data_IF_516960333632
#
_entry.id   IF_516960333632
#
_cell.length_a   1.000
_cell.length_b   1.000
_cell.length_c   1.000
_cell.angle_alpha   90.00
_cell.angle_beta   90.00
_cell.angle_gamma   90.00
#
_symmetry.space_group_name_H-M   'P 1'
#
loop_
_entity.id
_entity.type
_entity.pdbx_description
1 polymer ?
#
# COMPACT_ATOMS: atom_id res chain seq x y z
N UNK A 1 8.72 -1.71 10.51
CA UNK A 1 9.83 -1.30 9.31
C UNK A 1 8.86 0.02 9.07
N UNK A 2 10.03 1.11 9.04
CA UNK A 2 9.85 2.10 8.69
C UNK A 2 9.61 2.28 7.68
N UNK A 3 8.45 3.09 6.47
CA UNK A 3 8.42 3.11 5.64
C UNK A 3 9.36 3.36 4.39
N UNK A 4 9.79 2.50 3.64
CA UNK A 4 10.65 2.80 2.58
C UNK A 4 10.17 3.20 0.48
N UNK A 5 10.07 4.34 0.66
CA UNK A 5 9.00 4.95 -0.35
C UNK A 5 10.12 4.99 -2.02
N UNK A 6 9.22 4.76 -2.94
CA UNK A 6 10.15 4.89 -4.52
C UNK A 6 9.99 6.58 -4.55
N UNK A 7 10.95 6.90 -5.25
CA UNK A 7 11.33 8.11 -5.78
C UNK A 7 11.70 7.92 -6.63
N UNK A 8 11.84 8.68 -7.75
CA UNK A 8 11.87 9.14 -9.14
C UNK A 8 12.28 10.41 -9.76
N UNK A 9 13.47 10.86 -10.37
CA UNK A 9 14.21 11.62 -10.92
C UNK A 9 13.00 11.87 -12.40
N UNK A 10 12.25 13.01 -11.75
CA UNK A 10 11.08 13.55 -13.11
C UNK A 10 11.16 14.93 -13.93
N UNK A 11 10.19 15.30 -14.74
CA UNK A 11 10.00 16.42 -15.73
C UNK A 11 11.47 16.91 -15.94
N UNK A 12 12.17 15.72 -16.56
CA UNK A 12 13.40 15.34 -17.67
C UNK A 12 13.41 15.32 -18.67
N UNK A 13 12.62 14.35 -19.25
CA UNK A 13 12.46 14.37 -20.65
C UNK A 13 11.00 14.64 -21.37
N UNK A 14 11.05 15.28 -22.64
CA UNK A 14 10.10 16.39 -23.19
C UNK A 14 8.62 15.30 -23.61
N UNK A 15 8.82 13.91 -23.87
CA UNK A 15 7.90 13.49 -23.72
C UNK A 15 7.83 11.89 -22.89
N UNK A 16 8.24 12.16 -21.32
CA UNK A 16 8.20 11.71 -20.17
C UNK A 16 6.99 11.11 -19.96
N UNK A 17 6.88 9.30 -19.96
CA UNK A 17 5.91 8.61 -19.80
C UNK A 17 4.84 9.06 -18.34
N UNK A 18 4.09 9.20 -18.23
CA UNK A 18 2.67 9.78 -17.61
C UNK A 18 2.36 8.54 -16.30
N UNK A 19 3.04 7.45 -16.66
CA UNK A 19 2.91 5.99 -15.72
C UNK A 19 4.25 6.34 -14.89
N UNK A 20 5.09 6.93 -14.91
CA UNK A 20 5.98 7.27 -14.29
C UNK A 20 5.53 7.86 -12.53
N UNK A 21 5.00 8.80 -12.88
CA UNK A 21 4.23 9.55 -11.91
C UNK A 21 3.12 9.06 -11.51
N UNK A 22 2.45 8.18 -11.50
CA UNK A 22 1.53 7.20 -10.97
C UNK A 22 2.49 6.44 -10.27
N UNK A 23 3.63 6.23 -10.26
CA UNK A 23 4.36 5.18 -9.97
C UNK A 23 5.13 5.48 -8.63
N UNK A 24 5.57 6.48 -8.91
CA UNK A 24 6.12 7.29 -8.19
C UNK A 24 5.31 7.66 -6.62
N UNK A 25 6.19 7.60 -5.36
CA UNK A 25 5.53 8.35 -3.85
C UNK A 25 6.32 9.32 -3.92
N UNK A 26 7.10 9.81 -4.27
CA UNK A 26 8.48 11.06 -4.37
C UNK A 26 8.80 11.48 -5.57
N UNK A 27 8.46 12.58 -6.30
CA UNK A 27 9.00 12.93 -7.36
C UNK A 27 10.01 13.86 -7.28
N UNK A 28 10.76 14.09 -7.86
CA UNK A 28 12.11 14.78 -8.04
C UNK A 28 12.16 15.64 -9.03
N UNK A 29 11.35 17.05 -9.24
CA UNK A 29 11.14 17.68 -10.63
C UNK A 29 12.51 18.26 -10.75
N UNK A 30 13.10 17.91 -12.22
CA UNK A 30 13.92 19.12 -12.64
C UNK A 30 13.75 20.43 -12.54
N UNK A 31 14.40 21.40 -12.25
CA UNK A 31 14.31 22.93 -11.97
C UNK A 31 15.10 23.57 -13.27
N UNK A 32 15.39 23.07 -14.55
CA UNK A 32 15.64 23.72 -15.57
C UNK A 32 17.20 24.29 -15.53
N UNK A 33 18.21 23.34 -14.95
CA UNK A 33 19.86 24.18 -15.06
C UNK A 33 20.00 22.75 -16.04
N UNK A 34 20.08 21.83 -15.40
CA UNK A 34 20.19 19.94 -16.10
C UNK A 34 19.68 19.50 -17.52
N UNK A 35 17.85 20.14 -16.88
CA UNK A 35 16.96 19.74 -17.58
C UNK A 35 15.28 20.34 -17.34
N UNK A 36 14.56 20.21 -17.84
CA UNK A 36 12.65 20.78 -17.69
C UNK A 36 12.95 22.32 -18.43
N UNK A 37 11.70 22.91 -18.22
CA UNK A 37 11.35 24.34 -18.12
C UNK A 37 10.12 24.64 -17.74
N UNK A 38 9.33 25.67 -17.82
CA UNK A 38 8.77 25.94 -17.18
C UNK A 38 6.93 25.09 -17.75
N UNK A 39 7.39 24.55 -18.54
CA UNK A 39 6.43 23.71 -19.27
C UNK A 39 6.54 22.33 -18.80
N UNK A 40 7.79 21.76 -18.66
CA UNK A 40 7.76 20.85 -18.08
C UNK A 40 7.39 20.09 -16.58
N UNK A 41 7.48 21.57 -16.27
CA UNK A 41 7.48 21.81 -14.63
C UNK A 41 5.91 21.47 -13.84
N UNK A 42 5.08 22.37 -14.81
CA UNK A 42 3.56 22.54 -14.73
C UNK A 42 3.20 21.56 -15.17
N UNK A 43 3.92 20.61 -15.99
CA UNK A 43 3.24 19.25 -16.43
C UNK A 43 3.17 18.50 -15.23
N UNK A 44 4.90 17.93 -14.76
CA UNK A 44 5.15 17.29 -13.65
C UNK A 44 3.90 17.60 -12.35
N UNK A 45 4.02 19.02 -11.92
CA UNK A 45 3.68 19.05 -10.90
C UNK A 45 1.74 18.75 -11.40
N UNK A 46 1.05 19.14 -12.25
CA UNK A 46 -0.28 18.71 -12.43
C UNK A 46 -0.27 17.16 -12.43
N UNK A 47 0.25 16.19 -13.05
CA UNK A 47 0.52 14.83 -12.96
C UNK A 47 0.57 14.13 -11.53
N UNK A 48 1.29 14.98 -10.91
CA UNK A 48 2.04 14.81 -9.30
C UNK A 48 0.51 15.05 -8.45
N UNK A 49 0.05 15.91 -8.72
CA UNK A 49 -1.28 16.35 -7.62
C UNK A 49 -2.32 15.24 -8.28
N UNK A 50 -2.11 15.03 -9.44
CA UNK A 50 -3.80 13.95 -10.13
C UNK A 50 -3.37 12.45 -9.25
N UNK A 51 -1.73 12.34 -8.89
CA UNK A 51 -1.39 10.92 -8.39
C UNK A 51 -1.04 10.92 -6.71
N UNK A 52 -1.24 12.12 -6.17
CA UNK A 52 -1.22 12.15 -4.85
C UNK A 52 0.51 11.69 -4.49
N UNK A 53 1.10 11.79 -5.84
CA UNK A 53 2.81 12.09 -5.68
C UNK A 53 3.34 13.22 -4.83
N UNK A 54 4.33 12.83 -3.50
CA UNK A 54 4.91 14.39 -2.84
C UNK A 54 6.09 14.90 -3.45
N UNK A 55 5.82 15.93 -3.92
CA UNK A 55 6.92 17.12 -4.97
C UNK A 55 8.06 17.28 -4.37
N UNK A 56 9.33 17.26 -4.61
CA UNK A 56 10.78 17.77 -4.37
C UNK A 56 11.01 19.03 -5.31
N UNK A 57 11.96 19.40 -4.93
CA UNK A 57 13.33 20.52 -5.81
C UNK A 57 14.07 18.97 -6.31
N UNK A 58 15.11 19.52 -7.86
CA UNK A 58 15.65 18.51 -8.08
C UNK A 58 16.86 18.99 -8.96
N UNK A 59 17.46 19.81 -7.95
CA UNK A 59 18.54 21.48 -8.39
C UNK A 59 19.72 20.27 -8.88
N UNK A 60 20.90 21.05 -9.15
CA UNK A 60 21.74 20.70 -10.53
C UNK A 60 22.86 21.64 -10.52
N UNK A 61 23.86 21.31 -11.32
CA UNK A 61 24.81 22.35 -12.10
C UNK A 61 24.39 22.54 -13.21
N UNK A 62 24.62 23.77 -14.04
CA UNK A 62 24.04 24.61 -15.03
C UNK A 62 25.02 24.00 -16.46
N UNK A 63 24.42 22.47 -16.49
CA UNK A 63 25.09 21.95 -17.60
C UNK A 63 23.99 21.21 -18.15
N UNK A 64 23.11 21.96 -18.61
CA UNK A 64 21.80 21.56 -19.94
C UNK A 64 22.90 20.00 -20.88
N UNK A 65 24.06 20.16 -21.19
CA UNK A 65 24.40 19.84 -22.49
C UNK A 65 24.78 18.59 -21.75
N UNK A 66 25.45 18.39 -20.90
CA UNK A 66 25.97 17.22 -20.18
C UNK A 66 24.89 16.27 -19.00
N UNK A 67 23.55 17.13 -19.15
CA UNK A 67 22.81 16.64 -17.98
C UNK A 67 22.99 16.71 -16.62
N UNK A 68 23.69 17.98 -16.69
CA UNK A 68 24.38 17.70 -14.87
C UNK A 68 25.05 16.88 -14.80
N UNK A 69 25.65 15.70 -15.37
CA UNK A 69 26.47 14.55 -15.27
C UNK A 69 27.83 15.02 -14.22
N UNK A 70 28.35 16.12 -15.35
CA UNK A 70 29.82 16.64 -14.85
C UNK A 70 29.91 17.33 -14.01
N UNK A 71 30.85 17.03 -13.01
CA UNK A 71 31.50 17.55 -12.36
C UNK A 71 31.65 19.51 -12.63
N UNK A 72 31.90 20.41 -11.82
CA UNK A 72 32.00 21.65 -12.37
C UNK A 72 32.53 21.99 -11.69
N UNK A 73 33.47 23.11 -12.11
CA UNK A 73 34.30 24.08 -10.84
C UNK A 73 33.51 25.35 -10.33
N UNK A 74 33.02 25.51 -9.56
CA UNK A 74 31.47 26.52 -9.42
C UNK A 74 32.34 27.01 -7.95
N UNK A 75 32.04 28.46 -7.73
CA UNK A 75 32.78 28.99 -6.44
C UNK A 75 31.19 28.58 -5.66
N UNK A 76 31.04 28.28 -4.29
CA UNK A 76 29.87 27.87 -3.44
C UNK A 76 29.40 29.34 -2.76
N UNK A 77 29.40 30.59 -3.47
CA UNK A 77 28.61 31.50 -3.29
C UNK A 77 27.78 31.65 -4.92
N UNK A 78 28.55 31.34 -5.75
CA UNK A 78 27.54 31.15 -7.18
C UNK A 78 26.51 29.91 -7.17
N UNK A 79 26.74 29.19 -6.94
CA UNK A 79 26.19 27.56 -6.45
C UNK A 79 25.53 27.96 -5.65
N UNK A 80 25.22 28.57 -4.45
CA UNK A 80 24.15 28.83 -3.45
C UNK A 80 23.25 29.44 -3.96
N UNK A 81 23.86 30.48 -5.04
CA UNK A 81 22.46 31.41 -5.94
C UNK A 81 21.61 30.32 -6.82
N UNK A 82 22.71 29.40 -7.86
CA UNK A 82 22.00 28.60 -8.66
C UNK A 82 21.16 28.04 -7.90
N UNK A 83 21.38 26.80 -7.12
CA UNK A 83 20.08 26.45 -6.18
C UNK A 83 19.18 26.93 -5.68
N UNK A 84 19.17 28.24 -5.04
CA UNK A 84 18.18 28.62 -4.72
C UNK A 84 17.19 29.23 -5.75
N UNK A 85 17.74 29.50 -6.94
CA UNK A 85 17.00 29.78 -8.40
C UNK A 85 16.27 28.91 -8.71
N UNK A 86 17.00 27.77 -9.01
CA UNK A 86 16.23 26.65 -9.21
C UNK A 86 15.09 25.50 -8.62
N UNK A 87 15.05 26.13 -7.42
CA UNK A 87 14.19 26.37 -5.82
C UNK A 87 13.27 26.97 -6.27
N UNK A 88 13.36 27.76 -5.84
CA UNK A 88 12.40 29.43 -6.00
C UNK A 88 11.63 29.11 -7.77
N UNK A 89 12.35 28.88 -8.55
CA UNK A 89 11.40 28.87 -10.07
C UNK A 89 10.43 27.69 -9.74
N UNK A 90 10.79 26.61 -9.31
CA UNK A 90 9.64 25.27 -9.24
C UNK A 90 8.41 25.82 -8.06
N UNK A 91 9.13 26.11 -6.83
CA UNK A 91 8.47 27.12 -6.08
C UNK A 91 7.29 27.70 -6.48
N UNK A 92 7.50 28.37 -6.93
CA UNK A 92 6.67 29.40 -8.05
C UNK A 92 5.85 28.90 -8.60
N UNK A 93 6.03 27.90 -9.46
CA UNK A 93 5.09 26.92 -9.95
C UNK A 93 4.27 26.30 -9.53
N UNK A 94 4.91 25.86 -8.40
CA UNK A 94 3.82 24.72 -7.29
C UNK A 94 2.91 25.74 -6.62
N UNK A 95 3.42 27.16 -6.14
CA UNK A 95 2.30 27.89 -5.59
C UNK A 95 1.04 27.99 -6.74
N UNK A 96 1.42 28.18 -7.84
CA UNK A 96 0.42 28.91 -8.65
C UNK A 96 -0.50 27.30 -8.56
N UNK A 97 -0.31 26.19 -8.63
CA UNK A 97 -0.96 25.29 -8.78
C UNK A 97 -1.59 24.74 -7.55
N UNK A 98 -0.84 25.36 -6.38
CA UNK A 98 -1.24 25.43 -4.70
C UNK A 98 -0.72 23.56 -4.76
N UNK A 99 0.16 23.20 -5.38
CA UNK A 99 1.18 21.86 -5.17
C UNK A 99 2.05 22.73 -3.87
N UNK A 100 2.35 21.46 -2.77
CA UNK A 100 3.85 22.28 -2.04
C UNK A 100 5.05 21.01 -2.46
N UNK A 101 5.82 22.26 -2.50
CA UNK A 101 7.09 21.86 -2.40
C UNK A 101 7.80 21.13 -1.30
N UNK A 102 8.06 19.99 -0.91
CA UNK A 102 8.54 19.72 0.59
C UNK A 102 9.58 18.81 0.86
N UNK A 103 10.60 18.83 -0.28
CA UNK A 103 12.11 18.61 0.20
C UNK A 103 12.79 18.64 -1.10
N UNK A 104 13.55 18.72 -1.28
CA UNK A 104 14.74 18.76 -2.41
C UNK A 104 15.97 17.39 -1.79
N UNK A 105 16.07 17.22 -3.47
CA UNK A 105 17.49 16.10 -3.72
C UNK A 105 17.99 16.48 -4.40
N UNK A 106 19.55 16.94 -4.59
CA UNK A 106 20.06 17.22 -5.79
C UNK A 106 20.32 15.98 -6.85
N UNK A 107 20.71 16.75 -8.33
CA UNK A 107 20.62 15.80 -9.74
C UNK A 107 22.27 15.76 -9.78
N UNK A 108 22.77 14.40 -10.08
CA UNK A 108 23.56 14.07 -10.84
C UNK A 108 24.79 14.69 -10.36
N UNK A 109 25.85 15.26 -10.71
CA UNK A 109 27.29 15.51 -10.77
C UNK A 109 27.50 16.13 -9.26
N UNK A 110 26.43 17.09 -8.98
CA UNK A 110 26.02 18.10 -7.93
C UNK A 110 25.54 16.90 -6.59
N UNK A 111 24.87 16.33 -6.68
CA UNK A 111 24.81 15.13 -5.31
C UNK A 111 25.72 14.44 -5.34
N UNK A 112 26.85 14.51 -5.93
CA UNK A 112 28.08 13.57 -5.95
C UNK A 112 29.31 14.71 -4.95
N UNK A 113 29.60 15.67 -5.26
CA UNK A 113 30.19 16.44 -5.45
C UNK A 113 30.29 17.58 -4.03
N UNK A 114 28.66 17.47 -3.69
CA UNK A 114 28.74 18.01 -2.62
C UNK A 114 28.74 17.15 -1.45
N UNK A 115 28.21 15.94 -1.50
CA UNK A 115 28.34 14.78 -0.46
C UNK A 115 29.59 14.55 -0.02
N UNK A 116 30.98 14.81 -0.21
CA UNK A 116 32.31 14.96 -0.13
C UNK A 116 32.78 16.31 0.05
N UNK A 117 32.10 17.55 -0.39
CA UNK A 117 32.97 18.62 -0.29
C UNK A 117 31.95 19.31 0.91
N UNK A 118 32.46 19.39 2.04
CA UNK A 118 31.64 20.27 3.35
C UNK A 118 31.08 22.04 2.95
N UNK A 119 31.86 22.36 1.82
CA UNK A 119 31.68 23.90 1.69
C UNK A 119 30.69 24.04 0.56
N UNK A 120 30.83 22.77 -0.50
CA UNK A 120 29.51 23.30 -1.44
C UNK A 120 28.43 22.31 -0.61
N UNK A 121 28.26 21.37 0.18
CA UNK A 121 26.90 20.70 1.02
C UNK A 121 26.71 22.16 1.62
N UNK A 122 27.33 22.76 2.36
CA UNK A 122 27.16 24.00 2.96
C UNK A 122 26.27 25.32 1.90
N UNK A 123 26.60 25.19 0.73
CA UNK A 123 26.73 25.84 -0.11
C UNK A 123 25.13 26.01 -0.63
N UNK A 124 24.72 24.73 -1.16
CA UNK A 124 23.84 23.99 -1.56
C UNK A 124 22.82 23.94 -0.13
N UNK A 125 22.96 23.81 0.50
CA UNK A 125 22.14 23.89 1.87
C UNK A 125 21.92 25.08 2.00
N UNK A 126 22.45 26.02 1.90
CA UNK A 126 21.91 27.19 2.46
C UNK A 126 20.82 28.04 1.37
N UNK A 127 21.17 27.46 -0.07
CA UNK A 127 20.58 28.13 -1.25
C UNK A 127 19.00 27.38 -1.51
N UNK A 128 19.10 25.90 -0.96
CA UNK A 128 17.71 25.70 -0.50
C UNK A 128 16.89 25.87 0.44
N UNK A 129 17.41 26.58 1.56
CA UNK A 129 16.66 27.25 2.77
C UNK A 129 16.12 28.46 2.30
N UNK A 130 16.91 29.13 1.29
CA UNK A 130 16.69 30.88 0.91
C UNK A 130 15.48 30.40 -0.14
N UNK A 131 15.04 29.13 -0.46
CA UNK A 131 14.57 29.31 -2.01
C UNK A 131 12.77 28.55 -1.25
N UNK A 132 13.23 27.49 -0.04
CA UNK A 132 11.88 26.94 0.14
C UNK A 132 11.96 26.45 1.73
N UNK A 133 12.66 27.30 2.42
CA UNK A 133 12.27 27.73 3.62
C UNK A 133 12.95 26.59 4.90
N UNK A 134 13.19 26.34 6.11
CA UNK A 134 13.84 25.46 6.90
C UNK A 134 12.74 24.08 7.09
N UNK A 135 11.34 24.36 6.97
CA UNK A 135 10.46 22.85 7.06
C UNK A 135 10.62 21.76 6.12
N UNK A 136 11.56 21.48 5.40
CA UNK A 136 11.96 20.46 4.03
C UNK A 136 12.67 19.45 4.66
N UNK A 137 12.68 18.35 3.62
CA UNK A 137 13.45 17.07 4.04
C UNK A 137 14.78 17.31 2.94
N UNK A 138 15.58 17.31 3.34
CA UNK A 138 16.73 16.97 2.32
C UNK A 138 17.23 15.35 1.70
N UNK A 139 16.71 14.98 0.62
CA UNK A 139 17.03 13.56 0.24
C UNK A 139 18.57 13.39 -0.04
N UNK A 140 19.32 12.83 0.67
CA UNK A 140 20.51 12.65 -0.23
C UNK A 140 21.34 10.98 0.97
N UNK A 141 22.59 11.04 0.76
CA UNK A 141 23.23 9.34 0.90
C UNK A 141 23.14 9.75 2.70
N UNK A 142 22.95 8.45 3.09
CA UNK A 142 22.81 8.26 5.17
C UNK A 142 23.74 8.81 5.71
N UNK A 143 25.19 8.86 5.04
CA UNK A 143 26.53 9.75 5.59
C UNK A 143 27.12 10.41 4.90
N UNK A 144 28.02 11.50 5.07
CA UNK A 144 28.53 12.58 4.35
C UNK A 144 28.15 14.06 4.39
N UNK A 145 29.26 14.85 3.80
CA UNK A 145 28.88 16.16 3.78
C UNK A 145 27.44 16.63 4.02
N UNK A 146 26.51 16.15 3.09
CA UNK A 146 25.47 16.22 2.93
C UNK A 146 24.59 16.17 4.12
N UNK A 147 24.94 15.12 4.71
CA UNK A 147 23.86 14.74 5.74
C UNK A 147 24.53 15.37 6.93
N UNK A 148 25.66 16.08 7.08
CA UNK A 148 26.15 16.98 8.23
C UNK A 148 25.56 18.81 8.34
N UNK A 149 25.64 18.45 6.58
CA UNK A 149 25.13 20.44 6.33
C UNK A 149 23.43 20.25 6.82
N UNK A 150 22.83 19.17 6.65
CA UNK A 150 21.07 19.54 6.97
C UNK A 150 21.11 19.07 8.24
N UNK A 151 21.80 18.64 8.89
CA UNK A 151 21.86 18.51 10.29
C UNK A 151 21.98 19.44 10.99
N UNK A 152 23.47 20.27 10.55
CA UNK A 152 23.54 21.32 11.07
C UNK A 152 22.75 22.71 10.88
N UNK A 153 21.78 22.50 9.46
CA UNK A 153 20.82 23.25 9.48
C UNK A 153 19.46 23.15 10.02
N UNK A 154 19.41 22.26 11.07
CA UNK A 154 17.66 21.89 11.46
C UNK A 154 17.03 20.96 10.51
N UNK A 155 17.41 20.82 8.92
CA UNK A 155 16.28 20.14 8.14
C UNK A 155 16.31 18.10 8.62
N UNK A 156 15.09 18.28 7.86
CA UNK A 156 14.81 17.07 8.01
C UNK A 156 15.53 16.26 7.11
N UNK A 157 16.13 15.13 7.10
CA UNK A 157 17.07 13.88 6.65
C UNK A 157 16.36 12.76 6.26
N UNK A 158 16.18 12.45 4.71
CA UNK A 158 15.72 10.77 4.13
C UNK A 158 17.33 10.63 3.59
N UNK A 159 17.33 8.94 4.00
CA UNK A 159 17.95 8.67 3.55
C UNK A 159 18.15 7.59 2.22
N UNK A 160 18.85 7.83 1.29
CA UNK A 160 18.77 7.60 -0.51
C UNK A 160 18.95 5.83 -0.69
N UNK A 161 18.94 5.37 -1.43
CA UNK A 161 19.51 4.18 -2.25
C UNK A 161 19.17 4.12 -3.69
N UNK A 162 19.68 3.28 -4.28
CA UNK A 162 19.39 3.40 -5.87
C UNK A 162 19.16 2.00 -6.38
N UNK A 163 18.25 1.60 -6.58
CA UNK A 163 17.66 0.10 -6.94
C UNK A 163 17.95 -0.06 -8.95
N UNK A 164 18.50 0.81 -9.45
CA UNK A 164 18.64 1.17 -11.23
C UNK A 164 20.17 1.16 -11.05
N UNK A 165 20.86 1.20 -10.28
CA UNK A 165 22.40 1.47 -9.97
C UNK A 165 23.04 0.29 -9.53
N UNK A 166 23.91 0.01 -10.38
CA UNK A 166 25.39 -0.65 -9.83
C UNK A 166 26.40 -0.09 -7.96
N UNK A 167 26.31 -0.89 -7.21
CA UNK A 167 27.50 -0.39 -6.05
C UNK A 167 28.63 -1.20 -6.12
N UNK A 168 29.59 -0.62 -6.11
CA UNK A 168 31.06 -1.21 -5.51
C UNK A 168 30.49 -1.55 -3.80
N UNK A 169 32.09 -2.73 -3.68
CA UNK A 169 31.87 -3.31 -2.23
C UNK A 169 31.81 -2.08 -1.18
N UNK A 170 32.36 -0.89 -1.17
CA UNK A 170 32.45 -0.05 -0.42
C UNK A 170 31.10 0.93 -0.23
N UNK A 171 30.21 0.44 -1.26
CA UNK A 171 28.79 1.31 -1.15
C UNK A 171 28.04 2.24 -2.06
N UNK A 172 29.80 2.83 -2.58
CA UNK A 172 29.22 4.40 -3.63
C UNK A 172 29.04 3.08 -5.06
N UNK A 173 28.46 4.33 -5.69
CA UNK A 173 27.88 4.07 -7.13
C UNK A 173 29.07 3.46 -8.02
N UNK A 174 28.71 2.27 -8.78
CA UNK A 174 29.76 2.32 -10.40
C UNK A 174 29.51 3.60 -10.99
N UNK A 175 30.74 4.18 -11.81
CA UNK A 175 30.70 5.41 -12.46
C UNK A 175 29.71 5.33 -13.71
N UNK A 176 28.93 6.35 -14.23
CA UNK A 176 28.04 5.94 -15.46
C UNK A 176 29.80 5.72 -16.89
N UNK A 177 28.88 4.98 -17.47
CA UNK A 177 29.78 4.46 -18.69
C UNK A 177 30.59 3.07 -18.11
N UNK A 178 30.43 2.80 -16.99
CA UNK A 178 31.19 1.60 -16.90
C UNK A 178 30.46 0.42 -16.59
N UNK A 179 30.95 -1.01 -17.18
CA UNK A 179 29.85 -2.35 -16.79
C UNK A 179 29.13 -2.49 -15.49
N UNK A 180 27.64 -2.52 -15.95
CA UNK A 180 26.98 -2.45 -14.84
C UNK A 180 26.80 -1.77 -13.96
N UNK A 181 27.07 -0.36 -14.35
CA UNK A 181 26.70 1.04 -13.61
C UNK A 181 25.46 1.50 -13.84
N UNK A 182 24.35 0.65 -14.53
CA UNK A 182 22.87 1.04 -14.81
C UNK A 182 22.67 -0.24 -14.99
N UNK A 183 21.26 -0.35 -13.85
CA UNK A 183 20.58 -1.96 -14.17
C UNK A 183 19.20 -2.04 -15.16
N UNK A 184 19.47 -2.54 -16.01
CA UNK A 184 18.00 -2.35 -16.46
C UNK A 184 17.07 -3.72 -16.18
N UNK A 185 17.95 -4.65 -15.98
CA UNK A 185 17.24 -6.47 -15.32
C UNK A 185 16.10 -5.81 -14.32
N UNK A 186 14.82 -6.37 -14.20
CA UNK A 186 14.23 -5.97 -13.38
C UNK A 186 14.27 -6.94 -12.08
N UNK A 187 14.86 -8.03 -12.37
CA UNK A 187 15.51 -8.73 -11.54
C UNK A 187 16.13 -8.78 -10.45
N UNK A 188 17.16 -7.79 -11.20
CA UNK A 188 18.79 -7.44 -10.63
C UNK A 188 18.24 -6.24 -9.63
N UNK A 189 17.15 -5.34 -10.27
CA UNK A 189 16.52 -4.47 -9.67
C UNK A 189 15.51 -4.66 -8.64
N UNK A 190 15.23 -5.59 -8.25
CA UNK A 190 14.49 -6.54 -7.13
C UNK A 190 15.31 -6.59 -6.40
N UNK A 191 16.23 -7.72 -6.37
CA UNK A 191 17.39 -7.84 -5.51
C UNK A 191 18.01 -6.35 -4.89
N UNK A 192 18.58 -5.66 -5.19
CA UNK A 192 18.49 -4.46 -4.95
C UNK A 192 17.06 -4.21 -3.76
N UNK A 193 16.41 -3.61 -4.58
CA UNK A 193 15.48 -2.88 -3.92
C UNK A 193 15.06 -3.59 -1.86
N UNK A 194 15.12 -5.14 -2.44
CA UNK A 194 14.97 -5.97 -1.36
C UNK A 194 16.17 -5.97 -0.01
N UNK A 195 17.16 -5.91 -0.94
CA UNK A 195 18.14 -5.36 0.16
C UNK A 195 18.35 -4.03 0.78
N UNK A 196 17.96 -3.18 0.14
CA UNK A 196 18.08 -1.76 0.13
C UNK A 196 16.76 -1.73 1.82
N UNK A 197 15.45 -2.28 1.17
CA UNK A 197 14.22 -1.61 1.95
C UNK A 197 14.31 -2.94 3.38
N UNK A 198 15.10 -4.05 3.72
CA UNK A 198 15.22 -4.89 4.57
C UNK A 198 16.44 -4.71 5.13
N UNK A 199 16.86 -3.50 4.64
CA UNK A 199 18.51 -3.50 5.46
C UNK A 199 18.36 -2.02 6.96
N UNK A 200 16.91 -1.93 6.72
CA UNK A 200 16.67 -0.33 7.37
C UNK A 200 17.56 0.87 7.24
N UNK A 201 18.50 0.80 6.45
CA UNK A 201 19.35 1.73 5.95
C UNK A 201 18.98 3.10 5.11
N UNK A 202 17.99 2.80 4.19
CA UNK A 202 17.51 4.07 3.60
C UNK A 202 15.83 4.44 3.66
N UNK A 203 15.62 5.22 3.52
CA UNK A 203 14.22 5.45 3.99
C UNK A 203 13.53 5.70 1.99
N UNK A 204 14.32 6.10 1.66
CA UNK A 204 13.79 6.03 0.26
C UNK A 204 14.82 5.28 -0.79
N UNK A 205 13.84 4.56 -2.17
CA UNK A 205 14.62 3.91 -2.81
C UNK A 205 14.78 4.41 -4.38
N UNK A 206 15.64 5.18 -5.49
CA UNK A 206 15.33 6.17 -6.37
C UNK A 206 15.76 4.78 -7.44
N UNK A 207 14.40 5.03 -8.63
CA UNK A 207 14.81 4.84 -10.17
C UNK A 207 15.00 5.78 -10.79
N UNK A 208 16.11 6.12 -11.69
CA UNK A 208 15.78 7.30 -12.57
C UNK A 208 14.74 7.34 -13.95
N UNK A 209 14.09 8.55 -14.14
CA UNK A 209 13.09 8.30 -15.31
C UNK A 209 13.93 8.02 -17.08
N UNK A 210 15.30 8.81 -16.39
CA UNK A 210 16.02 8.03 -17.97
C UNK A 210 16.76 7.01 -18.21
N UNK A 211 16.67 6.05 -17.25
CA UNK A 211 16.85 4.57 -17.56
C UNK A 211 15.92 3.93 -18.51
N UNK A 212 16.87 3.37 -19.57
CA UNK A 212 16.30 2.28 -20.19
C UNK A 212 15.03 1.48 -19.37
N UNK A 213 13.90 1.62 -19.83
CA UNK A 213 12.79 0.71 -19.24
C UNK A 213 12.53 1.04 -17.90
N UNK A 214 12.68 2.72 -17.57
CA UNK A 214 12.39 2.92 -16.31
C UNK A 214 10.62 2.86 -15.69
N UNK A 215 9.89 2.43 -16.61
CA UNK A 215 8.52 2.39 -16.32
C UNK A 215 8.60 0.50 -15.83
N UNK A 216 9.04 -0.27 -16.50
CA UNK A 216 8.85 -1.29 -16.19
C UNK A 216 9.87 -1.62 -14.70
N UNK A 217 11.22 -0.93 -14.41
CA UNK A 217 11.69 -0.54 -13.28
C UNK A 217 10.83 -0.11 -12.49
N UNK A 218 10.56 0.90 -12.52
CA UNK A 218 9.72 1.71 -11.19
C UNK A 218 8.55 0.80 -10.80
N UNK A 219 7.95 0.16 -11.94
CA UNK A 219 6.66 -1.01 -11.93
C UNK A 219 7.35 -1.88 -10.42
N UNK A 220 8.40 -2.84 -10.80
CA UNK A 220 8.96 -3.82 -10.43
C UNK A 220 9.44 -2.98 -9.06
N UNK A 221 9.77 -2.11 -8.55
CA UNK A 221 10.58 -1.58 -7.09
C UNK A 221 9.12 -0.91 -6.62
N UNK A 222 8.25 -0.40 -6.76
CA UNK A 222 7.12 -0.17 -6.71
C UNK A 222 6.34 -1.18 -5.84
N UNK A 223 5.97 -2.10 -6.23
CA UNK A 223 5.68 -3.75 -5.90
C UNK A 223 6.58 -4.26 -5.16
N UNK A 224 7.91 -4.29 -5.58
CA UNK A 224 8.61 -4.95 -4.29
C UNK A 224 8.39 -4.44 -2.96
N UNK A 225 8.66 -3.00 -3.26
CA UNK A 225 8.37 -1.77 -1.54
C UNK A 225 6.74 -2.21 -1.17
N UNK A 226 5.62 -1.99 -1.81
CA UNK A 226 4.52 -2.28 -1.54
C UNK A 226 4.38 -3.91 -1.12
N UNK A 227 5.31 -4.62 -1.77
CA UNK A 227 4.82 -6.15 -1.08
C UNK A 227 5.61 -6.50 0.54
N UNK A 228 6.79 -5.96 0.42
CA UNK A 228 7.35 -5.79 1.76
C UNK A 228 7.02 -5.12 3.02
N UNK A 229 6.11 -4.13 2.60
CA UNK A 229 5.25 -3.31 3.79
C UNK A 229 4.32 -4.19 4.34
N UNK A 230 3.59 -5.36 3.64
CA UNK A 230 2.53 -6.23 4.52
C UNK A 230 3.30 -7.06 5.26
N UNK A 231 2.57 -7.08 6.46
CA UNK A 231 3.16 -8.43 7.50
C UNK A 231 2.71 -9.77 7.22
N UNK A 232 3.95 -10.81 7.28
CA UNK A 232 3.32 -12.10 6.66
C UNK A 232 4.31 -13.14 7.66
N UNK A 233 3.87 -14.05 7.98
CA UNK A 233 3.92 -15.19 9.22
C UNK A 233 3.96 -16.26 8.82
N UNK A 234 4.79 -17.42 8.27
CA UNK A 234 4.58 -18.85 8.45
C UNK A 234 3.54 -19.23 9.09
N UNK A 235 2.58 -20.27 8.86
CA UNK A 235 2.00 -21.20 9.27
C UNK A 235 1.92 -22.68 9.08
N UNK A 236 3.15 -23.26 9.50
CA UNK A 236 3.50 -24.12 8.78
C UNK A 236 4.47 -24.23 7.31
N UNK A 237 4.79 -25.63 6.78
CA UNK A 237 5.41 -25.38 5.90
C UNK A 237 4.63 -25.08 4.35
N UNK A 238 3.48 -25.03 4.52
CA UNK A 238 2.34 -25.03 3.47
C UNK A 238 1.36 -23.60 3.33
N UNK A 239 1.71 -23.03 4.27
CA UNK A 239 0.65 -22.03 4.36
C UNK A 239 1.46 -19.99 5.04
N UNK A 240 1.42 -19.16 4.28
CA UNK A 240 1.08 -18.20 5.18
C UNK A 240 -0.08 -16.98 5.58
N UNK A 241 0.35 -16.35 7.24
CA UNK A 241 -0.67 -15.55 7.70
C UNK A 241 -0.46 -14.39 7.02
N UNK A 242 -1.17 -13.35 6.34
CA UNK A 242 -1.00 -11.87 6.09
C UNK A 242 -1.71 -11.15 7.05
N UNK A 243 -1.07 -9.94 7.47
CA UNK A 243 -1.96 -8.79 7.69
C UNK A 243 -2.80 -8.07 6.39
N UNK A 244 -3.87 -7.73 7.05
CA UNK A 244 -4.56 -7.06 5.67
C UNK A 244 -4.90 -5.66 5.91
N UNK A 245 -4.57 -4.56 5.17
CA UNK A 245 -4.42 -3.16 5.20
C UNK A 245 -6.24 -2.69 5.13
N UNK A 246 -6.58 -1.98 6.13
CA UNK A 246 -8.56 -1.90 5.67
C UNK A 246 -8.91 -1.03 4.53
N UNK A 247 -7.52 -0.23 3.83
CA UNK A 247 -8.11 0.18 2.38
C UNK A 247 -8.42 -0.62 1.17
N UNK A 248 -8.02 -2.25 1.61
CA UNK A 248 -8.01 -3.55 0.80
C UNK A 248 -9.67 -3.95 0.40
N UNK A 249 -9.98 -4.34 -0.63
CA UNK A 249 -11.45 -4.76 -0.61
C UNK A 249 -11.12 -6.42 -0.44
N UNK A 250 -12.24 -7.26 0.38
CA UNK A 250 -11.78 -8.63 1.05
C UNK A 250 -11.93 -9.82 -0.73
N UNK A 251 -12.67 -9.41 -0.78
CA UNK A 251 -13.41 -10.43 -2.13
C UNK A 251 -12.32 -10.17 -3.38
N UNK A 252 -11.81 -8.71 -3.93
CA UNK A 252 -10.62 -9.01 -4.65
C UNK A 252 -9.55 -9.29 -4.13
N UNK A 253 -9.25 -8.94 -2.79
CA UNK A 253 -7.83 -9.69 -1.98
C UNK A 253 -7.98 -10.95 -2.33
N UNK A 254 -9.14 -12.20 -1.81
CA UNK A 254 -9.49 -13.23 -2.75
C UNK A 254 -8.90 -13.75 -3.51
N UNK A 255 -9.67 -13.13 -4.31
CA UNK A 255 -10.02 -13.46 -5.58
C UNK A 255 -8.42 -13.47 -6.65
N UNK A 256 -7.87 -12.37 -6.53
CA UNK A 256 -6.28 -12.47 -6.71
C UNK A 256 -5.67 -13.46 -6.30
N UNK A 257 -5.69 -13.46 -4.91
CA UNK A 257 -4.68 -14.60 -3.93
C UNK A 257 -5.09 -15.89 -4.63
N UNK A 258 -6.45 -16.78 -4.78
CA UNK A 258 -7.02 -17.86 -5.30
C UNK A 258 -6.16 -18.10 -6.65
N UNK A 259 -6.25 -16.99 -7.59
CA UNK A 259 -5.20 -17.01 -9.10
C UNK A 259 -4.21 -16.97 -8.78
N UNK A 260 -3.54 -17.22 -8.15
CA UNK A 260 -2.14 -17.24 -7.89
C UNK A 260 -1.49 -18.80 -7.96
N UNK A 261 -0.39 -18.48 -9.34
CA UNK A 261 0.41 -20.15 -9.43
C UNK A 261 0.45 -20.85 -7.88
N UNK A 262 0.49 -22.01 -7.57
CA UNK A 262 1.04 -22.97 -6.92
C UNK A 262 0.07 -22.43 -5.27
N UNK A 263 -0.84 -21.74 -5.44
CA UNK A 263 -1.97 -21.44 -4.25
C UNK A 263 -2.81 -22.61 -4.53
N UNK A 264 -3.15 -23.50 -3.95
CA UNK A 264 -4.32 -24.30 -3.00
C UNK A 264 -5.73 -23.38 -3.05
N UNK A 265 -5.24 -22.74 -1.73
CA UNK A 265 -6.30 -22.00 -1.46
C UNK A 265 -6.21 -20.83 -0.64
N UNK A 266 -7.27 -19.78 -1.07
CA UNK A 266 -6.84 -18.31 0.18
C UNK A 266 -8.12 -18.19 0.96
N UNK A 267 -8.05 -18.42 1.97
CA UNK A 267 -9.17 -18.01 3.32
C UNK A 267 -8.96 -16.53 3.86
N UNK A 268 -10.13 -15.60 3.37
CA UNK A 268 -10.09 -13.73 3.73
C UNK A 268 -10.67 -13.83 4.80
N UNK A 269 -10.12 -12.89 6.15
CA UNK A 269 -11.25 -12.67 7.14
C UNK A 269 -11.00 -11.55 6.73
N UNK A 270 -11.92 -10.19 8.14
CA UNK A 270 -11.68 -8.85 8.02
C UNK A 270 -10.24 -8.10 8.35
N UNK A 271 -9.37 -9.17 8.92
CA UNK A 271 -7.94 -8.37 9.33
C UNK A 271 -6.72 -9.22 8.79
N UNK A 272 -6.99 -10.43 8.20
CA UNK A 272 -5.71 -11.39 7.57
C UNK A 272 -6.54 -12.35 6.38
N UNK A 273 -5.62 -12.27 5.39
CA UNK A 273 -5.79 -13.37 4.78
C UNK A 273 -4.38 -14.82 4.80
N UNK A 274 -5.42 -16.30 4.72
CA UNK A 274 -4.67 -17.28 4.60
C UNK A 274 -3.74 -17.54 3.72
N UNK A 275 -3.01 -18.12 3.07
CA UNK A 275 -2.51 -18.35 1.45
C UNK A 275 -2.13 -20.23 1.92
N UNK A 276 -2.89 -20.74 1.24
CA UNK A 276 -2.14 -21.77 1.21
C UNK A 276 -1.85 -22.39 -0.09
N UNK A 277 0.02 -23.12 0.38
CA UNK A 277 0.21 -23.45 -1.06
C UNK A 277 0.57 -25.52 -1.14
N UNK A 278 0.96 -25.83 -2.12
CA UNK A 278 1.96 -26.67 -2.13
C UNK A 278 3.19 -26.96 -1.54
N UNK A 279 3.22 -27.85 -0.29
CA UNK A 279 4.30 -27.54 0.54
C UNK A 279 5.82 -27.85 -0.60
N UNK A 280 5.23 -29.20 -1.51
CA UNK A 280 5.98 -29.65 -2.86
C UNK A 280 7.08 -28.89 -3.45
N UNK A 281 6.00 -27.65 -3.93
CA UNK A 281 5.91 -26.81 -5.18
C UNK A 281 5.47 -25.19 -4.48
N UNK A 282 6.69 -24.48 -3.37
CA UNK A 282 5.54 -23.39 -2.50
C UNK A 282 5.62 -22.12 -3.92
N UNK A 283 5.31 -21.22 -3.93
CA UNK A 283 5.38 -19.45 -4.82
C UNK A 283 6.87 -19.61 -4.15
N UNK A 284 7.37 -18.78 -5.56
CA UNK A 284 8.85 -17.92 -5.54
C UNK A 284 8.98 -16.46 -4.31
N UNK A 285 7.68 -16.24 -4.83
CA UNK A 285 7.48 -14.97 -3.27
C UNK A 285 6.22 -14.67 -3.19
N UNK A 286 5.40 -15.44 -2.49
CA UNK A 286 3.88 -14.52 -2.56
C UNK A 286 3.63 -13.36 -2.32
N UNK A 287 4.69 -12.57 -1.43
CA UNK A 287 4.44 -10.75 -1.38
C UNK A 287 4.67 -10.10 -2.35
N UNK A 288 5.16 -10.88 -3.20
CA UNK A 288 5.46 -9.85 -4.75
C UNK A 288 3.88 -9.93 -5.18
N UNK A 289 3.35 -10.83 -5.29
CA UNK A 289 1.88 -11.32 -6.20
C UNK A 289 1.13 -10.05 -4.83
N UNK A 290 1.10 -10.29 -4.03
CA UNK A 290 0.18 -9.36 -3.37
C UNK A 290 0.38 -7.95 -3.35
N UNK A 291 1.45 -7.32 -3.62
CA UNK A 291 1.76 -6.04 -4.02
C UNK A 291 0.69 -5.74 -4.89
N UNK A 292 0.38 -6.57 -6.00
CA UNK A 292 -0.36 -6.27 -7.24
C UNK A 292 -1.95 -5.79 -6.35
N UNK A 293 -2.49 -6.08 -5.13
CA UNK A 293 -3.85 -5.90 -4.84
C UNK A 293 -3.51 -4.68 -4.03
N UNK A 294 -2.25 -4.25 -3.23
CA UNK A 294 -1.97 -2.70 -3.12
C UNK A 294 -2.52 -1.97 -4.37
N UNK A 295 -2.75 -2.35 -5.65
CA UNK A 295 -2.02 -1.64 -6.60
C UNK A 295 -3.36 -1.78 -7.77
N UNK A 296 -3.96 -2.65 -8.08
CA UNK A 296 -4.98 -2.60 -8.84
C UNK A 296 -6.42 -2.14 -7.59
N UNK A 297 -7.06 -0.76 -8.14
CA UNK A 297 -8.57 -0.62 -7.96
C UNK A 297 -9.21 -1.70 -8.52
N UNK A 298 -9.44 -2.94 -8.10
CA UNK A 298 -10.39 -4.22 -8.62
C UNK A 298 -11.55 -3.21 -8.26
N UNK A 299 -12.84 -2.83 -9.40
CA UNK A 299 -13.72 -2.60 -9.32
C UNK A 299 -15.04 -3.57 -8.14
N UNK A 300 -15.21 -2.95 -7.13
CA UNK A 300 -15.70 -4.08 -6.21
C UNK A 300 -16.61 -4.74 -7.42
N UNK A 301 -16.26 -6.01 -6.63
CA UNK A 301 -17.69 -6.73 -7.50
C UNK A 301 -18.75 -6.72 -7.22
N UNK A 302 -19.62 -6.74 -7.61
CA UNK A 302 -20.98 -6.28 -8.20
C UNK A 302 -21.50 -6.89 -7.06
N UNK A 303 -22.06 -6.24 -5.64
CA UNK A 303 -22.80 -7.08 -4.04
C UNK A 303 -24.05 -7.46 -4.55
N UNK A 304 -24.06 -8.57 -4.42
CA UNK A 304 -25.26 -9.46 -4.66
C UNK A 304 -26.16 -9.40 -3.19
N UNK A 305 -27.48 -8.75 -3.31
CA UNK A 305 -28.87 -8.65 -1.97
C UNK A 305 -28.79 -9.70 -2.07
N UNK A 306 -29.06 -10.67 -0.91
CA UNK A 306 -29.40 -12.15 -1.09
C UNK A 306 -30.77 -11.83 0.35
N UNK A 307 -31.81 -11.76 0.26
CA UNK A 307 -32.87 -12.16 1.02
C UNK A 307 -33.22 -13.94 1.55
N UNK A 308 -33.41 -13.98 2.82
CA UNK A 308 -33.24 -15.05 3.65
C UNK A 308 -34.56 -15.11 4.16
N UNK A 309 -35.69 -15.83 4.08
CA UNK A 309 -36.64 -15.60 4.49
C UNK A 309 -36.48 -16.93 5.77
N UNK A 310 -37.31 -15.94 7.14
CA UNK A 310 -36.61 -16.08 8.71
C UNK A 310 -37.75 -16.20 9.52
N UNK A 311 -38.08 -17.58 10.28
CA UNK A 311 -39.22 -17.71 11.36
C UNK A 311 -38.37 -17.15 12.43
N UNK A 312 -38.61 -16.36 12.79
CA UNK A 312 -38.30 -15.68 14.88
C UNK A 312 -38.50 -16.90 15.75
N UNK A 313 -38.07 -17.75 15.67
CA UNK A 313 -38.46 -19.24 17.04
C UNK A 313 -37.12 -20.30 17.79
N UNK A 314 -36.26 -19.10 17.73
CA UNK A 314 -35.17 -19.61 18.21
C UNK A 314 -35.19 -20.16 19.87
N UNK A 315 -34.56 -20.82 19.92
CA UNK A 315 -35.05 -21.18 22.02
C UNK A 315 -33.90 -20.32 23.00
N UNK A 316 -33.09 -19.25 22.51
CA UNK A 316 -32.64 -17.86 23.12
C UNK A 316 -33.11 -17.00 22.97
N UNK A 317 -34.22 -16.53 21.83
CA UNK A 317 -34.53 -15.78 21.31
C UNK A 317 -35.67 -14.20 22.61
N UNK A 318 -36.26 -15.41 23.22
CA UNK A 318 -36.83 -15.02 24.80
C UNK A 318 -35.59 -14.36 25.59
N UNK A 319 -34.82 -15.00 26.33
CA UNK A 319 -33.36 -14.66 26.46
C UNK A 319 -32.54 -13.45 26.09
N UNK A 320 -32.79 -13.37 24.80
CA UNK A 320 -31.89 -12.43 23.91
C UNK A 320 -32.43 -10.92 24.28
N UNK A 321 -33.77 -10.80 23.78
CA UNK A 321 -34.74 -10.11 24.38
C UNK A 321 -34.92 -9.17 25.71
N UNK A 322 -35.22 -10.38 26.63
CA UNK A 322 -34.97 -9.94 28.27
C UNK A 322 -33.31 -9.88 28.78
N UNK A 323 -32.59 -9.69 28.05
CA UNK A 323 -30.81 -9.15 28.04
C UNK A 323 -31.05 -8.03 27.93
N UNK A 324 -31.85 -7.47 26.48
CA UNK A 324 -31.88 -6.41 25.39
C UNK A 324 -32.69 -5.44 26.22
N UNK A 325 -33.54 -6.09 27.72
CA UNK A 325 -34.72 -5.03 27.59
C UNK A 325 -35.11 -4.48 26.82
N UNK A 326 -36.12 -5.41 25.39
CA UNK A 326 -36.62 -5.47 24.45
C UNK A 326 -37.98 -6.76 24.54
N UNK A 327 -38.54 -6.37 23.78
CA UNK A 327 -39.65 -7.54 23.15
C UNK A 327 -38.98 -8.48 22.52
N UNK A 328 -39.21 -9.45 22.16
CA UNK A 328 -39.11 -10.42 21.27
C UNK A 328 -39.81 -10.09 20.02
N UNK A 329 -40.61 -9.46 19.80
CA UNK A 329 -40.69 -8.62 18.45
C UNK A 329 -39.87 -7.44 18.10
N UNK A 330 -39.18 -6.89 18.96
CA UNK A 330 -38.34 -5.17 18.60
C UNK A 330 -37.35 -6.33 18.51
N UNK A 331 -36.74 -7.34 19.24
CA UNK A 331 -35.51 -7.96 18.65
C UNK A 331 -35.63 -8.76 16.95
N UNK A 332 -36.72 -9.17 16.82
CA UNK A 332 -36.64 -9.66 15.52
C UNK A 332 -36.83 -8.47 14.44
N UNK A 333 -37.26 -7.47 14.74
CA UNK A 333 -37.48 -6.04 13.91
C UNK A 333 -36.05 -5.36 13.77
N UNK A 334 -35.19 -4.94 14.70
CA UNK A 334 -34.25 -5.09 14.92
C UNK A 334 -32.83 -5.72 14.33
N UNK A 335 -32.95 -6.94 13.87
CA UNK A 335 -32.68 -7.76 12.86
C UNK A 335 -33.21 -7.87 11.79
N UNK A 336 -34.29 -8.12 11.46
CA UNK A 336 -34.43 -8.07 10.18
C UNK A 336 -34.59 -6.66 9.33
N UNK A 337 -34.35 -5.25 9.99
CA UNK A 337 -34.42 -4.22 9.56
C UNK A 337 -32.30 -3.58 8.94
N UNK A 338 -31.73 -4.60 9.31
CA UNK A 338 -30.37 -4.84 8.75
C UNK A 338 -30.47 -4.88 7.33
N UNK A 339 -29.32 -4.48 6.26
CA UNK A 339 -28.41 -5.30 5.53
C UNK A 339 -27.33 -5.62 6.28
N UNK A 340 -26.93 -6.70 6.18
CA UNK A 340 -25.88 -7.70 6.71
C UNK A 340 -24.79 -7.83 5.09
N UNK A 341 -23.70 -7.37 5.72
CA UNK A 341 -22.63 -7.70 4.68
C UNK A 341 -21.71 -9.15 5.17
N UNK A 342 -21.65 -9.89 4.27
CA UNK A 342 -20.79 -11.13 4.33
C UNK A 342 -19.16 -11.07 4.77
N UNK A 343 -19.22 -10.86 6.05
CA UNK A 343 -17.66 -10.40 6.79
C UNK A 343 -16.58 -11.67 6.24
N UNK A 344 -16.97 -12.59 6.60
CA UNK A 344 -16.19 -14.21 6.33
C UNK A 344 -16.77 -14.72 6.34
N UNK A 345 -16.54 -16.17 5.61
CA UNK A 345 -17.14 -17.28 5.11
C UNK A 345 -15.68 -18.50 5.58
N UNK A 346 -16.55 -19.46 6.68
CA UNK A 346 -15.96 -20.67 7.12
C UNK A 346 -16.47 -21.00 8.76
N UNK A 347 -15.74 -21.58 9.35
CA UNK A 347 -15.55 -22.67 10.60
C UNK A 347 -16.76 -23.97 9.92
N UNK A 348 -17.55 -23.88 9.21
CA UNK A 348 -18.16 -24.64 8.57
C UNK A 348 -18.53 -24.08 7.16
N UNK A 349 -18.25 -25.61 5.66
CA UNK A 349 -18.64 -25.41 4.68
C UNK A 349 -20.04 -24.56 4.45
N UNK A 350 -20.49 -23.35 4.11
CA UNK A 350 -21.31 -22.55 3.70
C UNK A 350 -21.45 -21.76 4.91
N UNK A 351 -20.94 -21.58 6.17
CA UNK A 351 -21.22 -20.86 7.18
C UNK A 351 -20.10 -18.95 6.96
N UNK A 352 -21.67 -17.98 6.79
CA UNK A 352 -21.06 -17.00 6.61
C UNK A 352 -21.25 -15.87 8.10
N UNK A 353 -20.02 -15.43 8.21
CA UNK A 353 -20.02 -14.13 9.56
C UNK A 353 -20.27 -12.94 8.98
N UNK A 354 -22.21 -12.46 9.30
CA UNK A 354 -22.95 -11.61 8.36
C UNK A 354 -22.55 -10.52 9.65
N UNK A 355 -22.45 -9.17 9.42
CA UNK A 355 -22.38 -8.01 10.28
C UNK A 355 -22.21 -7.01 9.93
N UNK A 356 -22.28 -5.83 10.74
CA UNK A 356 -22.47 -5.41 11.95
C UNK A 356 -24.00 -5.47 12.27
N UNK A 357 -24.20 -6.09 13.92
CA UNK A 357 -25.99 -6.26 14.54
C UNK A 357 -25.89 -4.80 14.75
N UNK A 358 -27.63 -4.51 15.08
CA UNK A 358 -27.53 -3.79 15.87
C UNK A 358 -26.98 -3.59 17.29
N UNK A 359 -26.66 -2.91 17.58
CA UNK A 359 -25.79 -2.87 19.38
C UNK A 359 -26.70 -3.15 19.95
N UNK A 360 -28.20 -2.68 20.12
CA UNK A 360 -29.14 -2.81 21.66
C UNK A 360 -28.98 -4.83 21.40
N UNK A 361 -28.64 -5.39 20.57
CA UNK A 361 -29.10 -6.85 20.31
C UNK A 361 -27.59 -7.85 20.89
N UNK A 362 -26.80 -7.07 20.86
CA UNK A 362 -25.03 -8.06 20.32
C UNK A 362 -25.27 -8.34 22.06
N UNK A 363 -24.89 -10.12 22.15
CA UNK A 363 -25.16 -10.46 23.06
C UNK A 363 -23.99 -11.23 22.75
N UNK A 364 -22.71 -11.87 24.06
CA UNK A 364 -21.52 -12.82 24.06
C UNK A 364 -22.52 -14.20 23.78
N UNK A 365 -21.44 -14.83 23.24
CA UNK A 365 -21.01 -16.34 22.99
C UNK A 365 -21.57 -16.48 24.29
N UNK A 366 -22.55 -18.13 24.09
CA UNK A 366 -22.54 -18.86 25.12
C UNK A 366 -21.52 -19.16 26.30
N UNK A 367 -21.03 -19.67 27.33
CA UNK A 367 -20.11 -19.88 28.05
C UNK A 367 -19.80 -21.33 27.97
N UNK A 368 -20.98 -22.12 27.36
CA UNK A 368 -20.84 -23.45 27.35
C UNK A 368 -21.86 -23.65 25.85
N UNK A 369 -20.51 -24.09 24.67
CA UNK A 369 -21.46 -24.47 23.33
C UNK A 369 -22.43 -26.07 23.78
N UNK A 370 -23.35 -25.63 22.52
CA UNK A 370 -24.33 -26.49 22.51
C UNK A 370 -23.79 -27.59 21.92
N UNK A 371 -23.48 -29.22 22.14
CA UNK A 371 -23.11 -30.18 21.39
C UNK A 371 -24.30 -30.40 20.46
N UNK A 372 -25.37 -30.06 19.89
CA UNK A 372 -25.45 -29.87 18.88
C UNK A 372 -26.38 -28.99 18.71
N UNK A 373 -26.23 -27.85 17.49
CA UNK A 373 -27.54 -26.85 16.64
C UNK A 373 -28.00 -27.62 15.45
N UNK A 374 -29.40 -27.26 15.32
CA UNK A 374 -29.99 -27.58 14.17
C UNK A 374 -29.54 -26.92 12.89
N UNK A 375 -29.20 -27.86 12.28
CA UNK A 375 -29.48 -26.92 10.58
C UNK A 375 -30.63 -25.80 10.33
N UNK A 376 -29.82 -24.74 9.52
CA UNK A 376 -30.55 -23.75 8.73
C UNK A 376 -31.07 -22.62 10.31
N UNK A 377 -30.46 -23.12 11.66
CA UNK A 377 -30.86 -22.43 13.05
C UNK A 377 -29.89 -20.84 12.34
N UNK A 378 -30.67 -19.91 12.56
CA UNK A 378 -29.86 -18.55 13.09
C UNK A 378 -29.39 -17.96 14.33
N UNK A 379 -28.05 -17.72 13.81
CA UNK A 379 -27.50 -17.55 15.58
C UNK A 379 -27.04 -15.85 15.51
N UNK A 380 -27.21 -15.49 16.90
CA UNK A 380 -26.14 -13.97 16.87
C UNK A 380 -24.89 -14.50 18.23
N UNK A 381 -24.00 -14.43 17.91
CA UNK A 381 -22.94 -13.74 19.23
C UNK A 381 -22.00 -12.30 19.08
N UNK A 382 -21.81 -11.69 19.43
CA UNK A 382 -20.66 -10.49 19.46
C UNK A 382 -21.79 -9.93 18.65
N UNK A 383 -21.19 -8.94 17.39
CA UNK A 383 -21.61 -8.20 16.63
C UNK A 383 -21.69 -8.72 15.50
N UNK A 384 -22.12 -10.08 15.55
CA UNK A 384 -22.56 -11.24 14.27
C UNK A 384 -23.38 -11.67 14.29
N UNK A 385 -24.58 -12.19 12.91
CA UNK A 385 -25.33 -13.02 13.14
C UNK A 385 -25.13 -13.93 11.80
N UNK A 386 -25.50 -14.96 11.77
CA UNK A 386 -24.85 -15.90 10.76
C UNK A 386 -26.14 -17.38 10.72
N UNK A 387 -26.18 -18.41 9.54
CA UNK A 387 -27.04 -19.28 9.74
C UNK A 387 -26.40 -20.62 9.34
N UNK A 388 -26.63 -21.34 9.91
CA UNK A 388 -25.80 -22.64 10.41
C UNK A 388 -26.02 -23.60 9.35
N UNK A 389 -25.65 -23.99 8.32
CA UNK A 389 -25.47 -24.56 7.12
C UNK A 389 -25.76 -25.98 7.29
N UNK A 390 -25.61 -26.95 8.49
CA UNK A 390 -25.57 -27.95 8.62
C UNK A 390 -25.69 -28.45 10.14
N UNK A 391 -26.33 -29.34 10.46
CA UNK A 391 -26.41 -29.42 11.95
C UNK A 391 -24.94 -29.87 12.60
N UNK A 392 -24.51 -29.01 13.75
CA UNK A 392 -22.84 -29.06 14.49
C UNK A 392 -23.17 -28.67 15.72
N UNK A 393 -22.06 -29.05 16.62
CA UNK A 393 -22.33 -28.30 17.95
C UNK A 393 -21.44 -26.60 17.69
N UNK A 394 -22.03 -25.41 18.53
CA UNK A 394 -22.47 -24.29 18.45
C UNK A 394 -22.82 -23.46 19.69
N UNK A 395 -22.24 -22.58 19.73
CA UNK A 395 -22.24 -21.31 20.88
C UNK A 395 -23.04 -20.25 20.63
N UNK A 396 -23.58 -20.36 19.64
CA UNK A 396 -24.43 -18.76 19.32
C UNK A 396 -25.70 -18.68 19.81
N UNK A 397 -26.40 -17.66 19.92
CA UNK A 397 -27.47 -17.53 20.80
C UNK A 397 -28.82 -17.58 19.39
N UNK A 398 -29.67 -18.83 19.57
CA UNK A 398 -30.42 -19.24 18.44
C UNK A 398 -31.37 -18.48 18.78
N UNK A 399 -31.28 -17.68 17.41
CA UNK A 399 -32.57 -16.62 17.28
C UNK A 399 -33.90 -16.97 16.51
N UNK A 400 -33.51 -18.11 15.82
CA UNK A 400 -34.34 -18.55 14.47
C UNK A 400 -33.99 -19.08 13.91
N UNK A 401 -34.91 -19.68 12.30
CA UNK A 401 -34.52 -20.51 11.57
C UNK A 401 -34.91 -19.91 10.21
N UNK A 402 -34.15 -20.01 9.56
CA UNK A 402 -33.70 -19.56 8.03
C UNK A 402 -34.87 -20.91 7.23
N UNK A 403 -35.37 -20.66 6.50
CA UNK A 403 -36.11 -20.98 5.61
C UNK A 403 -36.03 -21.25 3.93
N UNK A 404 -36.38 -22.06 3.49
CA UNK A 404 -35.75 -22.05 1.82
C UNK A 404 -34.27 -22.08 2.00
N UNK A 405 -33.64 -22.09 2.33
CA UNK A 405 -32.10 -21.60 2.33
C UNK A 405 -31.66 -22.93 2.09
N UNK A 406 -30.74 -23.00 1.13
CA UNK A 406 -29.14 -23.97 1.34
C UNK A 406 -28.03 -23.50 1.32
N UNK A 407 -27.44 -23.55 2.09
CA UNK A 407 -26.18 -22.68 2.46
C UNK A 407 -24.68 -23.46 1.57
N UNK A 408 -24.96 -24.46 1.28
CA UNK A 408 -23.49 -24.70 0.57
C UNK A 408 -23.97 -25.95 -0.54
N UNK A 409 -23.39 -25.88 -1.59
CA UNK A 409 -23.55 -27.05 -2.36
C UNK A 409 -22.13 -27.44 -3.13
N UNK A 410 -21.82 -29.12 -3.05
CA UNK A 410 -20.72 -29.73 -3.39
C UNK A 410 -19.85 -29.41 -4.39
N UNK A 411 -20.64 -29.25 -5.56
CA UNK A 411 -20.21 -28.21 -6.84
C UNK A 411 -19.69 -27.02 -7.27
N UNK A 412 -20.76 -26.08 -6.26
CA UNK A 412 -20.03 -24.65 -6.22
C UNK A 412 -19.91 -24.10 -5.50
N UNK A 413 -19.42 -24.80 -3.90
CA UNK A 413 -19.18 -24.41 -2.63
C UNK A 413 -20.36 -23.51 -2.10
N UNK A 414 -19.27 -22.55 -1.30
CA UNK A 414 -20.96 -21.77 -0.14
C UNK A 414 -22.08 -21.25 -1.19
N UNK A 415 -23.29 -20.66 -0.87
CA UNK A 415 -23.61 -19.54 -1.41
C UNK A 415 -23.85 -18.14 -1.31
N UNK A 416 -23.51 -18.18 0.16
CA UNK A 416 -22.75 -16.47 0.54
C UNK A 416 -21.55 -16.45 0.44
N UNK A 417 -20.99 -15.72 -0.51
CA UNK A 417 -19.88 -15.16 -0.75
C UNK A 417 -19.57 -13.96 0.08
N UNK A 418 -18.24 -13.85 0.46
CA UNK A 418 -17.71 -13.01 0.95
C UNK A 418 -17.91 -11.54 0.16
N UNK A 419 -18.18 -10.55 1.09
CA UNK A 419 -18.80 -8.90 0.61
C UNK A 419 -20.46 -9.10 -0.07
N UNK A 420 -21.05 -10.37 0.06
CA UNK A 420 -22.77 -9.84 -0.48
C UNK A 420 -23.19 -9.39 1.03
N UNK A 421 -24.29 -8.82 0.50
CA UNK A 421 -25.43 -8.37 0.96
C UNK A 421 -26.74 -9.33 1.25
N UNK A 422 -26.58 -9.27 2.96
CA UNK A 422 -27.95 -10.33 3.16
C UNK A 422 -29.12 -9.76 4.00
N UNK A 423 -29.85 -9.80 3.66
CA UNK A 423 -31.26 -8.99 4.92
C UNK A 423 -32.40 -10.60 5.06
N UNK A 424 -32.47 -10.78 6.22
CA UNK A 424 -33.74 -11.40 7.11
C UNK A 424 -34.99 -10.57 6.52
N UNK A 425 -36.36 -11.53 5.85
CA UNK A 425 -37.58 -11.56 5.58
C UNK A 425 -38.04 -11.71 7.04
N UNK A 426 -39.10 -11.38 7.94
CA UNK A 426 -39.69 -12.35 8.48
C UNK A 426 -40.77 -13.08 7.86
N UNK A 427 -40.87 -13.99 8.51
CA UNK A 427 -42.14 -15.33 7.80
C UNK A 427 -42.91 -15.72 9.28
N UNK A 428 -44.51 -15.44 9.29
CA UNK A 428 -44.72 -15.75 10.07
C UNK A 428 -44.79 -14.28 11.58
#
# INVERSE_FOLDING_TARGET
MTECLLNIDLGELPDEDARLYALAQVANIACGAHAGDDASMRRALELCARHGTRVGAHPSYEDRENFGRRALDVPPEVLRGQVAGQCARLARLAQEQRIPVVYAKLHGALYHAANVSPVLARAVVEGIIEALGSDITLIAPAQGCLHDAARNAGLSHAREGFADRGTLPDGSLIPRGQPGAVLTDAARVRENTVRLATQGTVDTVCVHGDTPGAVELAREVRSTLDALSLHVEPLGDGALRLTLPDSLERRAAREVLRALPRVVDAVVTEEHACVYFDPDAPPDEPRLALARLLRETVAPPEQTLITLRMRYDGPDLEKVAARAGLSVDEVARLHAAREYTVRCVGFLPGFAYLGELDSRIVVPRLPTPRMRVPALAVGIAGGRTGVYPFASPGGWNLIGTALDFTAFHPDRGAVLQLGDRVRFERVG
#
